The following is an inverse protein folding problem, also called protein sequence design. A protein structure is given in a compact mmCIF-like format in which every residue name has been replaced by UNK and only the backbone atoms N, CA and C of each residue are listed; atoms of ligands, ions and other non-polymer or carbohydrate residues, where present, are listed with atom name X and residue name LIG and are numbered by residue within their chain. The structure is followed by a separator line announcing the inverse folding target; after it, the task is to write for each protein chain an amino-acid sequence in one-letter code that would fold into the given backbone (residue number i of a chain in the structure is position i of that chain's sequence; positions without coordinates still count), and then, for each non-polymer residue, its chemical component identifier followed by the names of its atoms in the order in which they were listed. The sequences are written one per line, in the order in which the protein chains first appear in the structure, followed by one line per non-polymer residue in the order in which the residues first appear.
data_IF_432525771820
#
_entry.id   IF_432525771820
#
_cell.length_a   1.000
_cell.length_b   1.000
_cell.length_c   1.000
_cell.angle_alpha   90.00
_cell.angle_beta   90.00
_cell.angle_gamma   90.00
#
_symmetry.space_group_name_H-M   'P 1'
#
loop_
_entity.id
_entity.type
_entity.pdbx_description
1 polymer ?
#
# COMPACT_ATOMS: atom_id res chain seq x y z
N UNK A 1 18.43 -0.67 2.68
CA UNK A 1 18.99 -0.35 1.67
C UNK A 1 18.22 -1.18 0.45
N UNK A 2 18.03 -2.21 0.60
CA UNK A 2 17.25 -3.36 -0.49
C UNK A 2 16.45 -3.15 -0.82
N UNK A 3 15.27 -2.49 -0.12
CA UNK A 3 13.74 -2.26 -0.46
C UNK A 3 14.15 -0.88 -1.32
N UNK A 4 14.63 -0.09 -1.26
CA UNK A 4 15.07 1.22 -1.91
C UNK A 4 15.46 1.05 -2.98
N UNK A 5 16.54 0.10 -3.42
CA UNK A 5 17.59 -0.06 -4.46
C UNK A 5 16.69 -0.62 -5.34
N UNK A 6 15.75 -1.79 -4.95
CA UNK A 6 14.69 -2.44 -6.02
C UNK A 6 13.82 -1.79 -6.43
N UNK A 7 13.25 -0.86 -5.91
CA UNK A 7 11.79 -0.07 -6.31
C UNK A 7 12.59 1.56 -6.46
N UNK A 8 13.67 1.44 -6.99
CA UNK A 8 14.24 3.20 -6.67
C UNK A 8 13.60 3.94 -8.06
N UNK A 9 13.01 2.85 -9.22
CA UNK A 9 12.53 3.94 -10.33
C UNK A 9 11.13 3.77 -10.20
N UNK A 10 10.43 2.99 -9.46
CA UNK A 10 8.89 3.58 -9.12
C UNK A 10 8.79 4.90 -7.70
N UNK A 11 10.06 4.79 -6.86
CA UNK A 11 9.93 5.84 -6.06
C UNK A 11 10.48 7.09 -6.78
N UNK A 12 11.18 7.15 -7.58
CA UNK A 12 11.50 8.47 -8.75
C UNK A 12 10.57 8.89 -8.94
N UNK A 13 9.66 8.03 -9.91
CA UNK A 13 7.95 8.64 -10.46
C UNK A 13 7.31 9.02 -9.13
N UNK A 14 7.29 8.78 -7.66
CA UNK A 14 6.39 8.81 -6.81
C UNK A 14 7.20 10.13 -6.53
N UNK A 15 8.47 10.61 -6.53
CA UNK A 15 8.95 11.69 -5.53
C UNK A 15 8.71 13.27 -7.11
N UNK A 16 8.76 12.56 -8.16
CA UNK A 16 8.15 13.34 -9.44
C UNK A 16 6.99 13.57 -9.45
N UNK A 17 6.21 13.49 -9.15
CA UNK A 17 4.71 13.22 -8.78
C UNK A 17 4.54 14.30 -7.70
N UNK A 18 5.14 13.56 -6.56
CA UNK A 18 4.65 14.77 -5.62
C UNK A 18 5.27 16.02 -5.60
N UNK A 19 6.31 15.99 -6.11
CA UNK A 19 6.96 17.40 -6.66
C UNK A 19 6.16 18.46 -7.69
N UNK A 20 5.55 17.83 -8.64
CA UNK A 20 4.48 18.48 -9.48
C UNK A 20 3.65 19.18 -8.42
N UNK A 21 2.87 19.27 -7.78
CA UNK A 21 1.92 19.82 -6.58
C UNK A 21 2.42 21.16 -6.25
N UNK A 22 3.06 21.46 -5.66
CA UNK A 22 3.40 22.78 -5.11
C UNK A 22 4.20 23.33 -5.86
N UNK A 23 4.59 22.86 -7.04
CA UNK A 23 5.09 24.00 -8.31
C UNK A 23 3.28 23.93 -9.37
N UNK A 24 2.69 23.35 -8.91
CA UNK A 24 1.63 23.64 -9.68
C UNK A 24 0.71 24.41 -9.02
N UNK A 25 0.73 24.80 -7.86
CA UNK A 25 0.38 25.60 -6.85
C UNK A 25 0.52 26.82 -6.95
N UNK A 26 1.94 27.01 -7.10
CA UNK A 26 2.39 28.17 -7.15
C UNK A 26 2.55 28.79 -8.47
N UNK A 27 2.59 28.08 -9.86
CA UNK A 27 2.82 28.36 -11.53
C UNK A 27 1.47 28.68 -11.80
N UNK A 28 0.02 28.00 -11.55
CA UNK A 28 -0.90 28.03 -12.33
C UNK A 28 -1.28 29.67 -12.38
N UNK A 29 -1.22 30.41 -11.09
CA UNK A 29 -1.55 31.60 -11.04
C UNK A 29 -0.81 32.40 -11.67
N UNK A 30 0.24 32.45 -12.56
CA UNK A 30 1.17 33.33 -12.69
C UNK A 30 0.93 34.08 -14.01
N UNK A 31 -0.08 33.08 -14.50
CA UNK A 31 -0.36 33.72 -16.12
C UNK A 31 -1.62 33.59 -15.93
N UNK A 32 -2.06 34.84 -16.92
CA UNK A 32 -4.16 34.78 -16.64
C UNK A 32 -4.37 33.85 -17.92
N UNK A 33 -3.24 33.24 -18.69
CA UNK A 33 -3.45 32.52 -20.18
C UNK A 33 -4.56 31.60 -19.82
N UNK A 34 -5.55 31.41 -20.32
CA UNK A 34 -6.12 29.67 -19.93
C UNK A 34 -5.78 28.50 -20.97
N UNK A 35 -4.50 28.75 -21.27
CA UNK A 35 -3.81 27.28 -22.11
C UNK A 35 -2.65 26.77 -20.93
N UNK A 36 -2.27 27.61 -20.75
CA UNK A 36 -1.49 27.94 -19.28
C UNK A 36 -1.83 26.75 -18.24
N UNK A 37 -3.46 27.50 -17.56
CA UNK A 37 -3.97 27.12 -16.32
C UNK A 37 -4.49 25.80 -16.53
N UNK A 38 -4.73 25.03 -17.90
CA UNK A 38 -4.96 23.63 -18.36
C UNK A 38 -3.61 23.05 -18.30
N UNK A 39 -2.65 23.01 -18.45
CA UNK A 39 -1.36 22.55 -18.30
C UNK A 39 -1.30 22.47 -17.18
N UNK A 40 -1.18 23.28 -16.15
CA UNK A 40 -0.84 23.23 -14.75
C UNK A 40 -2.32 22.44 -14.16
N UNK A 41 -3.00 22.58 -14.22
CA UNK A 41 -4.68 21.65 -13.78
C UNK A 41 -4.16 20.12 -13.98
N UNK A 42 -3.61 19.83 -15.80
CA UNK A 42 -3.31 18.42 -15.80
C UNK A 42 -2.39 17.68 -14.74
N UNK A 43 -1.01 18.75 -14.65
CA UNK A 43 0.40 18.75 -13.48
C UNK A 43 -0.15 18.53 -12.32
N UNK A 44 -0.95 19.00 -11.61
CA UNK A 44 -1.70 18.50 -10.66
C UNK A 44 -2.52 17.51 -10.10
N UNK A 45 -2.86 17.11 -11.53
CA UNK A 45 -3.76 15.61 -11.37
C UNK A 45 -2.92 13.92 -12.02
N UNK A 46 -1.74 14.77 -12.15
CA UNK A 46 -0.94 14.01 -12.72
C UNK A 46 0.34 13.42 -11.16
N UNK A 47 0.51 14.78 -10.65
CA UNK A 47 0.95 14.85 -9.67
C UNK A 47 0.49 14.04 -8.14
N UNK A 48 -1.10 13.94 -8.41
CA UNK A 48 -1.87 13.21 -7.64
C UNK A 48 -1.94 11.64 -8.20
N UNK A 49 -1.96 11.67 -9.31
CA UNK A 49 -2.31 9.90 -9.37
C UNK A 49 -0.66 9.22 -9.71
N UNK A 50 0.05 9.77 -9.90
CA UNK A 50 1.65 9.07 -10.23
C UNK A 50 1.77 8.38 -8.78
N UNK A 51 2.03 9.11 -7.82
CA UNK A 51 2.02 8.59 -5.92
C UNK A 51 1.11 7.59 -5.84
N UNK A 52 0.05 8.02 -6.24
CA UNK A 52 -1.46 6.88 -5.73
C UNK A 52 -0.94 5.44 -6.51
N UNK A 53 -0.83 5.74 -7.42
CA UNK A 53 -0.44 4.85 -8.79
C UNK A 53 0.89 3.79 -7.99
N UNK A 54 2.05 4.39 -7.91
CA UNK A 54 3.23 3.54 -7.77
C UNK A 54 3.32 3.39 -5.92
N UNK A 55 2.21 4.04 -5.21
CA UNK A 55 1.85 3.03 -3.63
C UNK A 55 1.17 1.91 -4.13
N UNK A 56 0.32 1.48 -5.29
CA UNK A 56 -0.75 0.74 -5.51
C UNK A 56 0.03 -0.51 -5.73
N UNK A 57 1.47 -0.11 -6.83
CA UNK A 57 2.45 -0.89 -7.34
C UNK A 57 3.27 -1.52 -6.63
N UNK A 58 4.12 -0.74 -5.68
CA UNK A 58 4.57 -1.14 -4.31
C UNK A 58 4.03 -2.66 -3.81
N UNK A 59 2.82 -2.11 -3.45
CA UNK A 59 2.40 -3.38 -2.40
C UNK A 59 1.81 -4.35 -3.30
N UNK A 60 1.65 -4.33 -4.80
CA UNK A 60 1.49 -5.31 -5.47
C UNK A 60 3.06 -6.47 -6.15
N UNK A 61 4.09 -5.29 -6.11
CA UNK A 61 5.50 -5.80 -5.97
C UNK A 61 6.08 -7.06 -4.44
N UNK A 62 5.50 -5.98 -3.26
CA UNK A 62 6.01 -6.91 -2.41
C UNK A 62 5.04 -7.90 -2.17
N UNK A 63 3.58 -8.27 -2.39
CA UNK A 63 2.91 -9.59 -2.69
C UNK A 63 3.54 -10.67 -3.41
N UNK A 64 4.14 -9.99 -4.41
CA UNK A 64 4.41 -10.87 -5.36
C UNK A 64 6.24 -11.52 -5.31
N UNK A 65 6.67 -10.34 -4.44
CA UNK A 65 8.17 -10.69 -4.31
C UNK A 65 9.26 -9.85 -5.15
N UNK A 66 10.00 -9.41 -4.56
CA UNK A 66 11.11 -8.44 -4.99
C UNK A 66 11.98 -9.55 -5.94
N UNK A 67 12.69 -9.47 -6.88
CA UNK A 67 13.69 -10.21 -7.36
C UNK A 67 14.99 -9.83 -6.66
N UNK A 68 15.20 -10.33 -5.56
CA UNK A 68 16.21 -10.17 -5.22
C UNK A 68 17.60 -11.24 -4.43
N UNK A 69 18.49 -11.35 -4.59
CA UNK A 69 19.59 -12.49 -3.58
C UNK A 69 20.37 -11.58 -2.93
N UNK A 70 21.01 -12.35 -1.58
CA UNK A 70 21.79 -11.97 -0.96
C UNK A 70 22.81 -13.00 -1.64
N UNK A 71 24.24 -12.47 -1.63
CA UNK A 71 25.49 -13.65 -1.61
C UNK A 71 25.93 -14.13 -0.02
N UNK A 72 26.65 -14.52 -0.40
CA UNK A 72 28.07 -15.79 1.34
C UNK A 72 28.08 -14.08 1.70
N UNK A 73 28.84 -12.56 1.02
CA UNK A 73 29.08 -11.60 1.28
C UNK A 73 27.74 -10.43 2.07
N UNK A 74 26.83 -10.88 2.04
CA UNK A 74 25.46 -9.93 2.11
C UNK A 74 25.32 -9.07 0.82
N UNK A 75 26.22 -8.97 -0.04
CA UNK A 75 25.95 -8.42 -1.28
C UNK A 75 24.27 -8.46 -1.79
N UNK A 76 24.00 -7.65 -2.45
CA UNK A 76 22.60 -7.73 -2.87
C UNK A 76 22.21 -7.77 -4.13
N UNK A 77 22.29 -8.76 -4.98
CA UNK A 77 22.03 -8.81 -6.68
C UNK A 77 20.25 -8.59 -7.48
N UNK A 78 20.39 -8.49 -8.52
CA UNK A 78 19.00 -7.85 -8.59
C UNK A 78 18.69 -8.96 -9.95
N UNK A 79 17.92 -9.69 -9.98
CA UNK A 79 17.36 -10.49 -11.25
C UNK A 79 16.48 -9.18 -12.00
N UNK A 80 15.85 -10.11 -13.07
CA UNK A 80 14.80 -9.62 -13.70
C UNK A 80 13.82 -9.47 -13.06
N UNK A 81 12.74 -8.25 -13.46
CA UNK A 81 11.39 -8.50 -12.81
C UNK A 81 10.52 -9.08 -14.07
N UNK A 82 9.76 -10.44 -13.37
CA UNK A 82 8.39 -11.19 -13.75
C UNK A 82 7.73 -10.28 -12.68
N UNK A 83 6.31 -9.41 -14.09
CA UNK A 83 5.05 -8.81 -13.65
C UNK A 83 3.98 -9.78 -13.97
N UNK A 84 3.46 -9.92 -12.49
CA UNK A 84 2.07 -10.36 -12.55
C UNK A 84 1.10 -9.32 -12.88
N UNK A 85 0.98 -9.25 -13.84
CA UNK A 85 0.37 -7.60 -14.28
C UNK A 85 -1.43 -7.50 -13.74
N UNK A 86 -2.10 -8.76 -13.80
CA UNK A 86 -2.98 -8.59 -13.02
C UNK A 86 -3.02 -8.33 -11.66
N UNK A 87 -2.13 -8.88 -10.75
CA UNK A 87 -2.49 -8.37 -9.50
C UNK A 87 -2.32 -7.19 -9.34
N UNK A 88 -0.67 -6.71 -10.39
CA UNK A 88 -0.12 -5.24 -9.74
C UNK A 88 -1.61 -4.20 -10.60
N UNK A 89 -1.68 -4.65 -11.55
CA UNK A 89 -3.31 -3.76 -11.87
C UNK A 89 -4.42 -3.45 -10.57
N UNK A 90 -4.63 -4.14 -9.95
CA UNK A 90 -5.62 -4.54 -9.27
C UNK A 90 -5.16 -3.75 -8.05
N UNK A 91 -3.90 -3.89 -7.43
CA UNK A 91 -3.43 -3.18 -6.55
C UNK A 91 -3.53 -1.84 -6.63
N UNK A 92 -2.92 -0.91 -7.78
CA UNK A 92 -3.08 -0.34 -8.55
C UNK A 92 -4.73 0.43 -8.69
N UNK A 93 -5.39 0.18 -8.77
CA UNK A 93 -6.78 0.09 -8.90
C UNK A 93 -7.46 0.57 -7.77
N UNK A 94 -7.10 -0.44 -7.12
CA UNK A 94 -7.79 -0.65 -5.53
C UNK A 94 -7.08 0.73 -4.76
N UNK A 95 -6.33 0.90 -4.53
CA UNK A 95 -5.42 1.87 -4.26
C UNK A 95 -5.81 3.56 -4.90
N UNK A 96 -6.05 3.63 -6.13
CA UNK A 96 -6.67 4.76 -7.26
C UNK A 96 -8.60 5.15 -6.70
N UNK A 97 -9.06 4.00 -6.52
CA UNK A 97 -10.57 3.93 -6.26
C UNK A 97 -10.71 4.63 -4.79
N UNK A 98 -9.95 3.79 -3.83
CA UNK A 98 -9.69 3.96 -2.46
C UNK A 98 -9.42 5.74 -1.87
N UNK A 99 -8.26 5.99 -2.84
CA UNK A 99 -8.03 7.73 -2.40
C UNK A 99 -8.85 8.22 -2.60
N UNK A 100 -9.28 8.15 -4.11
CA UNK A 100 -10.65 8.99 -4.61
C UNK A 100 -11.92 8.67 -3.69
N UNK A 101 -12.29 7.61 -3.29
CA UNK A 101 -13.34 7.68 -2.16
C UNK A 101 -13.15 8.40 -1.44
N UNK A 102 -12.02 8.45 -0.49
CA UNK A 102 -11.44 9.13 0.73
C UNK A 102 -11.67 10.76 -0.01
N UNK A 103 -11.30 11.07 -0.44
CA UNK A 103 -11.07 12.45 -1.14
C UNK A 103 -12.63 12.95 -1.00
N UNK A 104 -13.58 12.20 -2.13
CA UNK A 104 -15.01 12.68 -2.00
C UNK A 104 -15.27 12.55 -0.77
N UNK A 105 -14.91 11.89 -0.03
CA UNK A 105 -15.99 11.56 1.31
C UNK A 105 -15.30 12.90 2.23
N UNK A 106 -14.21 13.13 2.39
CA UNK A 106 -13.49 14.37 3.02
C UNK A 106 -14.49 15.78 2.09
N UNK A 107 -14.26 15.60 0.87
CA UNK A 107 -14.97 16.93 0.23
C UNK A 107 -16.73 16.66 0.71
N UNK A 108 -17.22 16.26 0.61
CA UNK A 108 -18.92 15.99 1.62
C UNK A 108 -18.64 16.22 2.68
N UNK A 109 -17.61 16.19 3.21
CA UNK A 109 -17.81 16.44 4.60
C UNK A 109 -17.40 18.44 4.82
N UNK A 110 -16.55 18.32 4.36
CA UNK A 110 -16.25 20.01 4.18
C UNK A 110 -16.83 21.24 3.47
N UNK A 111 -17.62 20.60 2.38
CA UNK A 111 -18.64 21.47 1.02
C UNK A 111 -19.78 21.18 1.34
N UNK A 112 -20.46 22.07 0.75
CA UNK A 112 -22.11 22.14 0.14
C UNK A 112 -22.72 22.35 -1.06
N UNK A 113 -23.62 22.29 -1.42
CA UNK A 113 -24.13 22.75 -2.53
C UNK A 113 -24.02 22.10 -3.73
N UNK A 114 -23.01 21.89 -4.73
CA UNK A 114 -23.41 21.45 -6.01
C UNK A 114 -21.57 20.59 -5.73
N UNK A 115 -20.54 20.80 -5.39
CA UNK A 115 -19.54 20.34 -4.60
C UNK A 115 -20.19 18.61 -4.14
N UNK A 116 -20.75 19.03 -2.88
CA UNK A 116 -20.88 17.78 -1.84
C UNK A 116 -22.12 17.14 -3.04
N UNK A 117 -22.88 17.72 -4.21
CA UNK A 117 -23.62 16.31 -4.57
C UNK A 117 -22.69 15.71 -5.53
N UNK A 118 -21.61 16.14 -6.61
CA UNK A 118 -20.62 15.99 -6.86
C UNK A 118 -20.08 14.64 -6.46
N UNK A 119 -19.78 14.85 -5.42
CA UNK A 119 -18.83 14.14 -4.82
C UNK A 119 -19.75 12.74 -4.11
N UNK A 120 -20.73 12.89 -3.71
CA UNK A 120 -21.97 11.91 -3.32
C UNK A 120 -22.15 11.34 -4.66
N UNK A 121 -22.07 11.47 -5.35
CA UNK A 121 -22.23 10.99 -6.70
C UNK A 121 -21.52 10.15 -7.14
N UNK A 122 -20.12 10.72 -7.31
CA UNK A 122 -18.83 10.10 -7.51
C UNK A 122 -18.61 8.41 -6.45
N UNK A 123 -18.96 8.88 -5.19
CA UNK A 123 -18.98 8.04 -3.88
C UNK A 123 -19.99 6.32 -4.57
N UNK A 124 -20.77 6.97 -5.35
CA UNK A 124 -21.56 5.74 -5.53
C UNK A 124 -20.77 4.36 -6.61
N UNK A 125 -20.08 5.11 -7.10
CA UNK A 125 -19.17 4.24 -8.03
C UNK A 125 -17.86 3.21 -7.17
N UNK A 126 -17.57 4.67 -6.46
CA UNK A 126 -16.07 4.47 -5.99
C UNK A 126 -15.95 3.40 -4.90
N UNK A 127 -16.75 3.38 -4.14
CA UNK A 127 -17.17 2.28 -2.96
C UNK A 127 -16.87 0.81 -3.57
N UNK A 128 -18.04 0.72 -4.16
CA UNK A 128 -18.41 -0.59 -4.78
C UNK A 128 -17.10 -1.50 -6.02
N UNK A 129 -16.66 -0.28 -6.43
CA UNK A 129 -15.35 -0.52 -7.51
C UNK A 129 -13.97 -0.63 -6.33
N UNK A 130 -13.65 0.08 -5.56
CA UNK A 130 -12.82 -0.21 -4.36
C UNK A 130 -12.88 -1.78 -3.69
N UNK A 131 -14.27 -1.95 -3.14
CA UNK A 131 -14.51 -3.58 -2.69
C UNK A 131 -14.58 -4.47 -3.75
N UNK A 132 -15.06 -4.19 -5.16
CA UNK A 132 -14.74 -5.50 -6.03
C UNK A 132 -13.36 -5.28 -6.67
N UNK A 133 -12.35 -4.64 -6.66
CA UNK A 133 -10.82 -4.69 -6.98
C UNK A 133 -10.06 -5.32 -5.59
N UNK A 134 -10.44 -5.08 -4.71
CA UNK A 134 -9.64 -5.31 -3.59
C UNK A 134 -10.36 -7.08 -3.22
N UNK A 135 -11.63 -7.79 -3.87
CA UNK A 135 -11.75 -8.58 -3.45
C UNK A 135 -11.22 -9.33 -4.37
N UNK A 136 -10.74 -8.71 -5.45
CA UNK A 136 -10.63 -9.77 -7.07
C UNK A 136 -9.18 -9.66 -6.91
N UNK A 137 -8.25 -8.51 -5.80
CA UNK A 137 -6.78 -8.53 -5.74
C UNK A 137 -6.85 -10.14 -4.31
N UNK A 138 -7.67 -10.06 -3.70
CA UNK A 138 -7.49 -11.08 -2.61
C UNK A 138 -8.13 -12.66 -2.86
N UNK A 139 -8.57 -13.35 -4.38
CA UNK A 139 -8.58 -13.75 -5.23
C UNK A 139 -7.58 -14.17 -5.83
N UNK A 140 -6.84 -13.39 -6.48
CA UNK A 140 -5.93 -13.26 -6.85
C UNK A 140 -4.76 -13.84 -6.06
N UNK A 141 -4.44 -13.38 -4.97
CA UNK A 141 -3.15 -13.52 -3.85
C UNK A 141 -3.88 -14.89 -2.85
N UNK A 142 -4.90 -15.43 -2.97
CA UNK A 142 -5.47 -17.29 -2.65
C UNK A 142 -5.03 -18.05 -3.87
N UNK A 143 -4.52 -17.66 -5.05
CA UNK A 143 -4.45 -18.58 -6.19
C UNK A 143 -2.52 -18.47 -6.28
N UNK A 144 -2.14 -17.58 -5.34
CA UNK A 144 -0.39 -17.74 -5.34
C UNK A 144 -0.14 -17.99 -4.43
N UNK A 145 1.31 -18.59 -4.61
CA UNK A 145 2.28 -19.27 -3.78
C UNK A 145 2.82 -18.03 -2.92
N UNK A 146 2.97 -17.96 -1.54
CA UNK A 146 2.94 -17.41 -0.48
C UNK A 146 4.43 -17.90 -0.15
N UNK A 147 5.11 -17.08 0.87
CA UNK A 147 6.25 -17.86 1.58
C UNK A 147 5.82 -17.81 2.81
N UNK A 148 6.53 -19.07 3.64
CA UNK A 148 6.72 -19.02 5.46
C UNK A 148 8.15 -19.88 5.44
N UNK A 149 8.00 -19.47 6.36
CA UNK A 149 9.38 -19.98 7.58
C UNK A 149 9.81 -21.71 7.74
N UNK A 150 10.22 -22.35 7.43
CA UNK A 150 10.69 -23.27 7.61
C UNK A 150 11.17 -23.66 8.87
N UNK A 151 12.18 -22.82 9.13
CA UNK A 151 13.54 -23.39 9.62
C UNK A 151 14.18 -21.82 10.10
N UNK A 152 13.99 -21.67 11.50
CA UNK A 152 15.03 -20.33 11.97
C UNK A 152 16.12 -21.25 12.78
N UNK A 153 17.71 -20.42 12.28
CA UNK A 153 18.67 -20.86 12.81
C UNK A 153 18.57 -20.07 14.14
N UNK A 154 19.68 -20.69 14.79
CA UNK A 154 19.90 -20.45 16.03
C UNK A 154 20.06 -18.77 16.31
N UNK A 155 18.87 -18.61 17.55
CA UNK A 155 18.64 -17.33 17.94
C UNK A 155 20.01 -16.73 18.75
N UNK A 156 20.95 -17.48 19.08
CA UNK A 156 21.96 -16.88 20.17
C UNK A 156 22.86 -16.06 18.76
N UNK A 157 23.02 -16.93 17.80
CA UNK A 157 24.37 -15.96 16.74
C UNK A 157 23.61 -14.98 16.24
N UNK A 158 24.83 -14.62 15.82
CA UNK A 158 24.76 -12.97 14.88
C UNK A 158 23.30 -13.12 14.44
N UNK A 159 22.08 -12.45 14.42
CA UNK A 159 20.89 -12.77 13.04
C UNK A 159 21.37 -12.10 11.81
N UNK A 160 21.94 -12.97 10.50
CA UNK A 160 21.53 -12.45 9.43
C UNK A 160 20.58 -13.45 8.34
N UNK A 161 20.19 -12.50 7.70
CA UNK A 161 18.90 -12.67 6.66
C UNK A 161 19.26 -13.99 6.00
N UNK A 162 20.74 -14.68 5.96
CA UNK A 162 20.47 -16.07 5.38
C UNK A 162 20.58 -17.20 6.56
N UNK A 163 19.99 -16.87 8.01
CA UNK A 163 20.25 -17.91 8.35
C UNK A 163 18.53 -18.66 8.81
N UNK A 164 18.04 -18.28 7.89
CA UNK A 164 16.75 -18.80 8.12
C UNK A 164 16.55 -19.50 6.28
N UNK A 165 15.37 -20.52 6.78
CA UNK A 165 15.01 -21.57 5.55
C UNK A 165 13.49 -21.18 5.20
N UNK A 166 13.86 -20.19 4.15
CA UNK A 166 12.06 -20.14 3.64
C UNK A 166 12.07 -20.89 2.72
N UNK A 167 10.70 -21.18 2.56
CA UNK A 167 9.73 -22.35 1.43
C UNK A 167 8.91 -21.52 0.98
N UNK A 168 8.22 -21.46 -0.41
CA UNK A 168 7.20 -20.92 -0.91
C UNK A 168 6.09 -22.57 -0.57
N UNK A 169 5.02 -21.66 -0.02
CA UNK A 169 3.79 -22.41 0.47
C UNK A 169 2.42 -21.97 -0.26
N UNK A 170 1.23 -23.08 -1.21
CA UNK A 170 0.08 -22.70 -1.34
C UNK A 170 -0.57 -21.92 -0.59
N UNK A 171 -0.65 -21.81 0.72
CA UNK A 171 -1.57 -20.76 1.83
C UNK A 171 -0.41 -19.90 2.46
N UNK A 172 0.97 -19.68 1.69
CA UNK A 172 1.28 -18.79 2.72
C UNK A 172 1.24 -17.20 2.79
N UNK A 173 0.33 -16.81 2.18
CA UNK A 173 -0.03 -15.29 2.22
C UNK A 173 -1.24 -15.24 3.10
N UNK A 174 -2.24 -16.64 3.26
CA UNK A 174 -3.22 -16.97 4.08
C UNK A 174 -3.18 -17.60 5.36
N UNK A 175 -1.51 -18.39 6.11
CA UNK A 175 -1.33 -18.93 7.02
C UNK A 175 -1.84 -17.99 8.06
N UNK A 176 -1.57 -16.71 8.28
CA UNK A 176 -1.90 -16.28 9.46
C UNK A 176 -3.38 -16.16 9.50
N UNK A 177 -4.36 -16.03 8.52
CA UNK A 177 -5.64 -15.96 9.00
C UNK A 177 -6.41 -17.08 8.72
N UNK A 178 -5.76 -18.40 8.54
CA UNK A 178 -5.75 -19.63 9.07
C UNK A 178 -5.41 -20.11 10.27
N UNK A 179 -4.65 -19.28 10.92
CA UNK A 179 -4.03 -19.88 11.86
C UNK A 179 -4.75 -18.93 13.47
N UNK A 180 -5.20 -17.91 12.78
CA UNK A 180 -6.09 -17.03 13.84
C UNK A 180 -7.54 -16.66 12.84
N UNK A 181 -8.09 -17.36 12.94
CA UNK A 181 -9.84 -17.03 12.27
C UNK A 181 -10.26 -15.60 12.32
N UNK A 182 -9.96 -15.37 13.59
CA UNK A 182 -10.24 -13.56 14.02
C UNK A 182 -9.32 -12.61 12.82
N UNK A 183 -8.57 -12.83 12.84
CA UNK A 183 -8.15 -12.05 11.58
C UNK A 183 -9.05 -11.73 10.36
N UNK A 184 -9.97 -12.66 10.15
CA UNK A 184 -10.77 -12.17 8.86
C UNK A 184 -11.76 -11.52 9.50
N UNK A 185 -11.64 -11.01 10.40
CA UNK A 185 -12.76 -9.55 10.53
C UNK A 185 -11.92 -8.47 9.49
N UNK A 186 -10.74 -8.28 9.72
CA UNK A 186 -10.02 -7.29 9.00
C UNK A 186 -10.31 -6.91 7.51
N UNK A 187 -9.77 -7.87 6.47
CA UNK A 187 -10.58 -7.93 5.37
C UNK A 187 -12.01 -7.66 5.05
N UNK A 188 -12.88 -8.45 6.29
CA UNK A 188 -13.97 -8.35 5.61
C UNK A 188 -14.33 -7.05 6.16
N UNK A 189 -13.78 -6.19 7.06
CA UNK A 189 -14.30 -4.66 7.30
C UNK A 189 -13.24 -3.57 6.07
N UNK A 190 -12.61 -4.43 5.35
CA UNK A 190 -11.60 -3.83 3.86
C UNK A 190 -13.20 -3.86 2.96
N UNK A 191 -13.37 -4.44 2.88
CA UNK A 191 -14.86 -5.07 1.99
C UNK A 191 -15.83 -4.14 2.43
N UNK A 192 -16.37 -4.00 3.53
CA UNK A 192 -17.80 -3.48 3.81
C UNK A 192 -17.35 -2.09 4.05
N UNK A 193 -16.55 -1.29 4.83
CA UNK A 193 -16.36 -0.17 4.94
C UNK A 193 -16.38 1.02 3.56
N UNK A 194 -16.08 0.92 2.51
CA UNK A 194 -16.03 1.44 1.28
C UNK A 194 -17.71 1.58 0.43
N UNK A 195 -18.11 0.35 1.07
CA UNK A 195 -19.93 0.33 0.87
C UNK A 195 -20.29 1.47 1.89
N UNK A 196 -20.23 1.04 3.28
CA UNK A 196 -20.31 1.73 4.17
C UNK A 196 -20.28 3.58 3.97
N UNK A 197 -19.34 3.61 3.30
CA UNK A 197 -18.88 5.03 3.05
C UNK A 197 -19.77 5.74 2.14
N UNK A 198 -20.06 4.55 1.04
CA UNK A 198 -21.22 5.53 -0.50
C UNK A 198 -22.44 5.08 0.48
N UNK A 199 -22.99 3.91 0.89
CA UNK A 199 -24.21 4.49 1.39
C UNK A 199 -24.29 5.71 2.53
N UNK A 200 -23.23 6.12 3.31
CA UNK A 200 -23.35 7.74 3.98
C UNK A 200 -23.10 8.85 3.06
N UNK A 201 -22.20 8.41 2.11
CA UNK A 201 -22.37 9.51 0.97
C UNK A 201 -23.91 9.99 0.71
N UNK A 202 -24.34 8.61 -0.03
CA UNK A 202 -25.78 9.58 -0.01
C UNK A 202 -26.71 9.28 0.46
N UNK A 203 -26.59 9.37 1.81
CA UNK A 203 -27.33 10.04 2.94
C UNK A 203 -27.24 11.21 3.16
N UNK A 204 -26.05 12.18 2.73
CA UNK A 204 -25.15 13.56 2.87
C UNK A 204 -24.81 13.05 4.39
N UNK A 205 -24.63 12.13 4.43
CA UNK A 205 -23.35 12.23 6.08
C UNK A 205 -22.21 12.29 6.25
N UNK A 206 -21.73 13.35 5.65
CA UNK A 206 -20.21 13.37 5.35
C UNK A 206 -19.13 13.15 6.57
N UNK A 207 -19.63 13.07 7.43
CA UNK A 207 -18.87 12.79 8.93
C UNK A 207 -18.43 11.29 8.83
N UNK A 208 -19.75 10.16 8.49
CA UNK A 208 -19.92 8.65 8.52
C UNK A 208 -18.74 8.60 7.52
N UNK A 209 -19.32 8.74 6.39
CA UNK A 209 -18.69 8.92 5.05
C UNK A 209 -17.19 8.84 5.03
N UNK A 210 -16.16 10.16 5.54
CA UNK A 210 -15.02 10.02 5.89
C UNK A 210 -14.56 9.12 6.99
N UNK A 211 -15.06 8.66 7.96
CA UNK A 211 -14.68 7.92 9.04
C UNK A 211 -14.64 6.25 8.14
N UNK A 212 -15.69 6.01 7.36
CA UNK A 212 -16.00 4.71 7.01
C UNK A 212 -14.70 4.54 5.56
N UNK A 213 -14.70 5.43 5.30
CA UNK A 213 -13.50 5.20 4.12
C UNK A 213 -12.56 5.63 4.49
N UNK A 214 -11.56 6.07 5.93
CA UNK A 214 -10.59 6.11 6.14
C UNK A 214 -10.38 4.83 6.95
N UNK A 215 -11.15 4.25 7.48
CA UNK A 215 -11.37 3.22 8.38
C UNK A 215 -11.39 1.90 7.00
N UNK A 216 -11.47 2.20 5.97
CA UNK A 216 -11.45 1.08 4.61
C UNK A 216 -9.82 1.15 4.36
N UNK A 217 -9.05 2.20 4.40
CA UNK A 217 -7.85 2.44 4.03
C UNK A 217 -7.26 1.54 5.21
N UNK A 218 -7.34 1.76 6.67
CA UNK A 218 -6.63 1.18 7.21
C UNK A 218 -6.87 -0.49 7.48
N UNK A 219 -8.12 -0.58 7.21
CA UNK A 219 -8.53 -2.48 7.15
C UNK A 219 -7.84 -2.63 5.76
N UNK A 220 -7.51 -2.21 4.82
CA UNK A 220 -7.46 -3.29 3.78
C UNK A 220 -5.40 -2.80 3.77
N UNK A 221 -5.45 -1.95 4.30
CA UNK A 221 -3.57 -1.60 4.79
C UNK A 221 -2.99 -3.00 5.56
N UNK A 222 -3.68 -3.22 6.54
CA UNK A 222 -3.75 -4.04 7.59
C UNK A 222 -4.02 -5.58 7.26
N UNK A 223 -4.94 -4.90 6.02
CA UNK A 223 -5.07 -6.88 5.40
C UNK A 223 -3.82 -7.48 4.64
N UNK A 224 -2.66 -6.33 3.93
CA UNK A 224 -1.69 -6.74 3.40
C UNK A 224 -0.40 -7.24 4.23
N UNK A 225 -0.57 -6.37 5.31
CA UNK A 225 0.44 -6.34 6.11
C UNK A 225 0.28 -7.48 7.23
N UNK A 226 -0.94 -8.08 7.61
CA UNK A 226 -1.47 -9.69 8.17
C UNK A 226 -0.66 -10.68 7.42
N UNK A 227 -1.06 -10.09 6.16
CA UNK A 227 -0.75 -11.60 4.46
C UNK A 227 1.02 -11.08 4.42
N UNK A 228 1.39 -10.47 4.54
CA UNK A 228 3.10 -10.35 4.72
C UNK A 228 3.61 -10.75 5.90
N UNK A 229 2.71 -10.68 6.86
CA UNK A 229 3.75 -11.40 8.00
C UNK A 229 4.20 -12.25 8.30
N UNK A 230 5.82 -12.79 8.71
CA UNK A 230 6.63 -11.94 8.91
C UNK A 230 7.20 -11.31 8.42
N UNK A 231 7.10 -11.26 6.68
CA UNK A 231 8.00 -10.97 5.90
C UNK A 231 7.84 -9.38 5.43
N UNK A 232 8.53 -8.80 5.50
CA UNK A 232 8.44 -7.05 5.50
C UNK A 232 9.33 -6.86 3.33
N UNK A 233 9.96 -8.13 3.14
CA UNK A 233 10.44 -7.66 1.86
C UNK A 233 10.72 -9.39 1.75
N UNK A 234 9.48 -10.04 0.85
CA UNK A 234 9.77 -11.25 0.63
C UNK A 234 10.80 -11.46 -1.05
N UNK A 235 11.78 -12.07 -1.23
CA UNK A 235 12.30 -12.15 -2.43
C UNK A 235 11.75 -13.54 -2.96
N UNK A 236 11.79 -12.80 -4.76
CA UNK A 236 11.50 -14.15 -5.81
C UNK A 236 12.32 -15.05 -6.36
N UNK A 237 13.41 -14.40 -6.05
CA UNK A 237 14.32 -15.21 -6.72
C UNK A 237 14.96 -16.47 -5.60
N UNK A 238 15.08 -15.73 -4.17
CA UNK A 238 15.51 -16.82 -3.48
C UNK A 238 15.06 -16.80 -2.04
N UNK A 239 13.88 -17.46 -2.03
CA UNK A 239 12.93 -17.33 -0.90
C UNK A 239 13.49 -17.06 0.46
N UNK A 240 14.94 -17.67 0.85
CA UNK A 240 15.92 -17.65 1.59
C UNK A 240 16.45 -15.98 2.08
N UNK A 241 16.63 -15.71 1.18
CA UNK A 241 17.03 -13.93 1.01
C UNK A 241 15.68 -13.18 1.47
N UNK A 242 14.87 -13.59 1.85
CA UNK A 242 13.52 -12.68 2.23
C UNK A 242 13.62 -11.76 3.73
N UNK A 243 13.40 -10.70 3.54
CA UNK A 243 14.09 -10.00 4.79
C UNK A 243 12.45 -9.73 5.50
N UNK A 244 12.72 -10.31 7.12
CA UNK A 244 11.54 -10.42 7.92
C UNK A 244 11.39 -9.17 8.73
N UNK A 245 10.82 -8.87 9.38
CA UNK A 245 10.74 -8.14 10.16
C UNK A 245 11.47 -8.05 11.65
N UNK A 246 12.39 -8.94 11.88
CA UNK A 246 13.34 -9.36 12.43
C UNK A 246 14.88 -8.73 12.23
N UNK A 247 15.24 -9.38 10.76
CA UNK A 247 16.27 -8.36 10.12
C UNK A 247 16.18 -7.16 10.13
N UNK A 248 15.08 -6.54 9.91
CA UNK A 248 15.21 -5.24 9.85
C UNK A 248 14.74 -4.80 11.16
N UNK A 249 14.81 -4.77 12.29
CA UNK A 249 15.01 -4.10 13.40
C UNK A 249 16.23 -3.81 14.00
N UNK A 250 16.47 -2.51 14.29
CA UNK A 250 17.38 -1.96 15.14
C UNK A 250 17.48 -2.17 16.70
N UNK A 251 18.54 -3.00 16.93
CA UNK A 251 19.08 -3.23 18.47
C UNK A 251 17.95 -2.37 19.85
N UNK A 252 18.03 -3.39 20.37
CA UNK A 252 16.36 -2.86 21.50
C UNK A 252 16.73 -1.36 22.33
N UNK A 253 18.11 -1.58 22.64
CA UNK A 253 18.55 0.25 22.81
C UNK A 253 18.43 1.23 22.21
N UNK A 254 18.29 0.90 20.89
CA UNK A 254 17.96 2.22 19.77
C UNK A 254 16.40 1.99 19.38
N UNK A 255 15.66 1.61 19.83
CA UNK A 255 14.21 1.15 19.96
C UNK A 255 13.50 1.66 20.66
N UNK A 256 14.50 1.83 21.92
CA UNK A 256 13.72 2.59 23.40
C UNK A 256 14.53 3.75 22.91
N UNK A 257 16.06 4.16 22.92
CA UNK A 257 15.79 5.66 22.60
C UNK A 257 14.54 6.54 21.83
N UNK A 258 14.23 6.11 20.91
CA UNK A 258 13.56 6.39 19.53
C UNK A 258 11.81 6.44 19.74
N UNK A 259 11.80 5.74 21.14
CA UNK A 259 10.76 5.73 21.40
C UNK A 259 10.44 6.75 22.90
N UNK A 260 11.46 6.87 23.02
CA UNK A 260 11.98 8.16 24.14
C UNK A 260 11.52 9.45 23.44
N UNK A 261 12.40 9.45 21.79
CA UNK A 261 12.44 10.38 21.22
C UNK A 261 10.91 11.18 20.93
N UNK A 262 10.31 10.16 20.45
CA UNK A 262 8.97 10.15 19.76
C UNK A 262 7.99 10.49 20.93
N UNK A 263 7.97 9.96 21.89
CA UNK A 263 7.00 10.70 22.89
C UNK A 263 7.17 11.74 23.34
N UNK A 264 8.76 12.58 23.75
CA UNK A 264 8.47 13.70 23.55
C UNK A 264 8.55 14.68 22.72
N UNK A 265 8.49 13.88 21.30
CA UNK A 265 8.89 15.45 20.57
C UNK A 265 7.03 15.47 19.62
N UNK A 266 5.96 14.25 20.51
CA UNK A 266 4.43 14.17 19.80
C UNK A 266 3.66 14.46 21.40
#
# INVERSE_FOLDING_TARGET
AAAFSALYVPFMFLLFGLFLRPVGFDYRSKLPDPLWRRWWDRALVMGALLPTLVFGATLGFLLQGLPFRFDSALRIHYGAFDFNWPLLLTCMGTALALLMLHGSSFLLCKTQGVIAQRCARQSRWLGPLASGLFALGGFWLSQMRGYRIAEIGDLNSVLTPLMKRVVTAPDGWLGNFMAHPWLWTVPALGLLLPLLSTLASALGRGRLAILASGGACAAMMLTVAIALFPFVLPSSLEPSSSLTLWDGTSSEHTLFIMLGIVAVLM
#
